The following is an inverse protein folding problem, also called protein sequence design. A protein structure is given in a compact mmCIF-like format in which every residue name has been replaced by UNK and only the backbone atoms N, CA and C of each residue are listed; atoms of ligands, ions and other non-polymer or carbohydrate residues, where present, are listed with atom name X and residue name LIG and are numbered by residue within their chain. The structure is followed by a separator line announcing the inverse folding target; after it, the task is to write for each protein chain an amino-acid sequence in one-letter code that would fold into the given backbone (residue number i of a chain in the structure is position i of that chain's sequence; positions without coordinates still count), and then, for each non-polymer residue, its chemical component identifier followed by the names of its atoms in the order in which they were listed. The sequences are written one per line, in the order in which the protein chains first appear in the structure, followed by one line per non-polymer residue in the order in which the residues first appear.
data_IF_260427401664
#
_entry.id   IF_260427401664
#
_cell.length_a   1.000
_cell.length_b   1.000
_cell.length_c   1.000
_cell.angle_alpha   90.00
_cell.angle_beta   90.00
_cell.angle_gamma   90.00
#
_symmetry.space_group_name_H-M   'P 1'
#
loop_
_entity.id
_entity.type
_entity.pdbx_description
1 polymer ?
#
# COMPACT_ATOMS: atom_id res chain seq x y z
N UNK A 1 12.13 30.42 4.25
CA UNK A 1 13.19 29.55 3.14
C UNK A 1 14.92 30.22 3.84
N UNK A 2 14.72 31.11 4.70
CA UNK A 2 15.31 31.24 5.50
C UNK A 2 16.40 29.55 6.72
N UNK A 3 15.26 29.40 6.99
CA UNK A 3 15.03 27.99 8.08
C UNK A 3 15.47 26.81 7.03
N UNK A 4 15.52 26.65 5.67
CA UNK A 4 16.13 25.47 4.39
C UNK A 4 17.48 25.91 4.44
N UNK A 5 18.10 27.25 4.14
CA UNK A 5 19.30 27.37 3.90
C UNK A 5 20.04 26.89 4.89
N UNK A 6 19.79 26.22 6.50
CA UNK A 6 20.68 25.54 7.14
C UNK A 6 20.50 24.42 7.26
N UNK A 7 19.47 23.60 6.52
CA UNK A 7 19.16 22.34 6.66
C UNK A 7 20.94 21.39 6.09
N UNK A 8 21.29 20.56 6.83
CA UNK A 8 22.40 19.97 6.32
C UNK A 8 21.96 18.03 6.30
N UNK A 9 22.07 18.35 5.48
CA UNK A 9 21.51 16.65 4.15
C UNK A 9 22.73 15.71 4.26
N UNK A 10 24.08 15.60 4.65
CA UNK A 10 25.09 14.97 4.52
C UNK A 10 25.07 13.66 4.90
N UNK A 11 24.03 13.59 6.10
CA UNK A 11 23.84 12.20 6.20
C UNK A 11 22.60 11.28 5.53
N UNK A 12 21.64 11.86 4.83
CA UNK A 12 20.83 11.23 4.66
C UNK A 12 20.90 9.98 3.78
N UNK A 13 20.36 8.93 4.02
CA UNK A 13 20.59 7.41 3.31
C UNK A 13 19.41 7.30 2.74
N UNK A 14 18.51 6.91 3.44
CA UNK A 14 17.64 6.35 3.17
C UNK A 14 16.27 7.65 3.40
N UNK A 15 15.18 7.76 1.97
CA UNK A 15 14.16 8.40 2.44
C UNK A 15 12.97 7.35 1.66
N UNK A 16 11.84 8.55 1.98
CA UNK A 16 10.32 8.13 1.81
C UNK A 16 9.81 8.96 0.45
N UNK A 17 9.49 8.35 -0.53
CA UNK A 17 8.84 9.10 -1.32
C UNK A 17 7.09 9.18 -1.47
N UNK A 18 6.30 10.17 -1.09
CA UNK A 18 4.87 9.77 -1.60
C UNK A 18 4.15 11.17 -1.90
N UNK A 19 3.29 10.83 -1.96
CA UNK A 19 2.35 11.74 -2.70
C UNK A 19 0.85 12.39 -1.58
N UNK A 20 1.13 13.79 -1.71
CA UNK A 20 -0.27 13.91 -1.21
C UNK A 20 -1.53 15.02 -1.96
N UNK A 21 -2.43 14.69 -1.65
CA UNK A 21 -3.15 16.31 -2.09
C UNK A 21 -3.50 17.25 -1.62
N UNK A 22 -3.14 18.68 -2.23
CA UNK A 22 -3.28 19.66 -1.66
C UNK A 22 -4.89 20.36 -1.75
N UNK A 23 -5.65 19.89 -2.53
CA UNK A 23 -7.35 20.07 -2.96
C UNK A 23 -7.52 18.71 -3.33
N UNK A 24 -8.95 18.33 -3.11
CA UNK A 24 -9.73 17.38 -3.88
C UNK A 24 -9.58 17.10 -5.11
N UNK A 25 -8.80 16.40 -5.99
CA UNK A 25 -9.00 16.16 -7.63
C UNK A 25 -7.84 16.69 -8.19
N UNK A 26 -7.13 17.17 -8.20
CA UNK A 26 -6.21 17.67 -9.46
C UNK A 26 -4.91 18.39 -8.79
N UNK A 27 -4.47 18.68 -7.52
CA UNK A 27 -3.28 19.74 -7.11
C UNK A 27 -2.23 18.12 -6.48
N UNK A 28 -1.23 17.30 -6.96
CA UNK A 28 -0.42 16.89 -6.33
C UNK A 28 0.63 17.36 -5.93
N UNK A 29 1.15 16.87 -4.66
CA UNK A 29 2.80 17.31 -3.98
C UNK A 29 3.44 16.03 -3.82
N UNK A 30 4.49 16.20 -4.39
CA UNK A 30 5.38 15.01 -3.89
C UNK A 30 6.08 15.38 -2.71
N UNK A 31 6.33 14.34 -2.08
CA UNK A 31 7.21 14.88 -0.36
C UNK A 31 8.05 13.71 -0.40
N UNK A 32 9.07 14.16 -0.07
CA UNK A 32 10.54 13.46 0.21
C UNK A 32 10.82 13.49 2.14
N UNK A 33 10.89 12.67 2.36
CA UNK A 33 10.97 12.24 4.07
C UNK A 33 13.07 11.77 4.33
N UNK A 34 13.32 11.94 4.94
CA UNK A 34 14.55 10.91 6.02
C UNK A 34 13.79 10.18 6.52
N UNK A 35 13.66 8.99 6.32
CA UNK A 35 13.30 7.91 6.86
C UNK A 35 13.90 7.49 8.00
N UNK A 36 15.22 7.58 8.39
CA UNK A 36 15.87 7.19 9.59
C UNK A 36 15.36 9.10 10.45
N UNK A 37 15.97 9.83 10.19
CA UNK A 37 15.54 11.02 11.06
C UNK A 37 14.03 11.60 11.35
N UNK A 38 13.09 10.36 10.58
CA UNK A 38 11.62 11.17 10.35
C UNK A 38 11.40 12.72 10.09
N UNK A 39 11.94 13.23 9.09
CA UNK A 39 11.57 14.51 8.68
C UNK A 39 11.94 15.04 7.34
N UNK A 40 10.94 15.85 7.02
CA UNK A 40 10.63 16.09 5.48
C UNK A 40 11.76 17.47 5.11
N UNK A 41 12.11 15.97 4.14
CA UNK A 41 13.18 16.73 3.06
C UNK A 41 13.22 17.95 1.91
N UNK A 42 12.07 17.74 1.39
CA UNK A 42 11.37 18.19 0.15
C UNK A 42 10.08 18.34 -0.13
N UNK A 43 9.72 19.39 -0.49
CA UNK A 43 8.11 19.15 -1.29
C UNK A 43 8.15 20.10 -2.80
N UNK A 44 7.10 19.15 -3.68
CA UNK A 44 7.61 19.86 -4.92
C UNK A 44 5.77 19.44 -5.42
N UNK A 45 5.09 20.30 -6.20
CA UNK A 45 4.27 20.67 -6.67
C UNK A 45 4.70 19.50 -8.09
N UNK A 46 3.47 18.37 -8.67
CA UNK A 46 3.37 17.39 -9.32
C UNK A 46 3.51 16.07 -8.39
N UNK A 47 3.83 14.91 -9.65
CA UNK A 47 4.07 13.39 -9.36
C UNK A 47 4.64 12.69 -10.61
N UNK A 48 5.34 13.50 -11.28
CA UNK A 48 6.43 12.94 -11.80
C UNK A 48 7.60 12.47 -11.71
N UNK A 49 8.28 12.17 -12.60
CA UNK A 49 9.81 11.23 -12.37
C UNK A 49 10.29 12.91 -11.90
N UNK A 50 10.41 13.75 -12.63
CA UNK A 50 10.68 15.04 -12.54
C UNK A 50 11.17 15.38 -10.96
N UNK A 51 9.71 15.07 -9.98
CA UNK A 51 10.11 15.71 -8.97
C UNK A 51 11.06 14.79 -7.91
N UNK A 52 11.47 13.40 -8.47
CA UNK A 52 12.70 13.28 -7.52
C UNK A 52 13.93 13.16 -8.93
N UNK A 53 13.80 14.13 -10.30
CA UNK A 53 15.51 14.71 -10.33
C UNK A 53 15.44 15.91 -9.44
N UNK A 54 14.44 16.62 -8.74
CA UNK A 54 14.17 18.10 -8.37
C UNK A 54 14.52 17.82 -7.19
N UNK A 55 14.43 16.66 -6.12
CA UNK A 55 14.77 16.08 -4.91
C UNK A 55 16.20 16.25 -5.08
N UNK A 56 16.69 15.25 -6.03
CA UNK A 56 18.29 14.80 -6.18
C UNK A 56 19.29 16.22 -6.10
N UNK A 57 18.60 16.75 -7.13
CA UNK A 57 19.61 18.49 -7.11
C UNK A 57 19.53 19.06 -5.89
N UNK A 58 18.25 19.33 -5.21
CA UNK A 58 18.09 19.99 -3.69
C UNK A 58 18.63 19.17 -2.63
N UNK A 59 18.86 17.82 -2.49
CA UNK A 59 20.02 16.91 -2.19
C UNK A 59 20.97 17.53 -1.72
N UNK A 60 21.74 18.05 -2.96
CA UNK A 60 23.13 18.14 -3.18
C UNK A 60 23.43 19.51 -3.00
N UNK A 61 22.12 20.53 -3.23
CA UNK A 61 22.63 21.82 -2.35
C UNK A 61 22.84 22.21 -1.10
N UNK A 62 22.14 21.22 -0.66
CA UNK A 62 22.06 20.82 0.79
C UNK A 62 23.32 20.02 1.48
N UNK A 63 24.59 19.76 0.55
CA UNK A 63 25.46 18.91 1.29
C UNK A 63 25.25 17.28 1.30
N UNK A 64 24.21 16.83 0.05
CA UNK A 64 23.55 15.40 0.20
C UNK A 64 24.60 15.05 -0.79
N UNK A 65 24.99 13.36 -1.15
CA UNK A 65 25.16 12.62 -2.17
C UNK A 65 24.22 11.94 -2.34
N UNK A 66 23.76 11.98 -3.41
CA UNK A 66 22.13 11.06 -4.16
C UNK A 66 23.12 9.57 -4.51
N UNK A 67 24.74 9.92 -4.59
CA UNK A 67 24.87 8.05 -4.60
C UNK A 67 25.22 7.52 -3.26
N UNK A 68 24.97 8.23 -2.53
CA UNK A 68 25.19 7.45 -1.05
C UNK A 68 24.10 6.59 -0.77
N UNK A 69 22.67 7.43 -1.15
CA UNK A 69 21.47 7.22 -0.93
C UNK A 69 21.38 5.71 -1.46
N UNK A 70 21.00 4.74 -0.62
CA UNK A 70 20.93 3.49 -0.61
C UNK A 70 19.60 2.76 -0.85
N UNK A 71 18.44 3.47 0.11
CA UNK A 71 17.07 3.15 0.21
C UNK A 71 16.44 4.20 -0.04
N UNK A 72 15.02 3.46 -0.80
CA UNK A 72 13.79 4.16 -1.31
C UNK A 72 12.70 3.16 -1.07
N UNK A 73 11.78 4.12 -0.12
CA UNK A 73 10.13 3.72 0.61
C UNK A 73 9.09 4.49 -0.47
N UNK A 74 8.69 3.73 -1.37
CA UNK A 74 7.79 4.58 -1.82
C UNK A 74 7.05 3.64 -2.66
N UNK A 75 5.42 4.47 -3.23
CA UNK A 75 4.09 3.64 -3.96
C UNK A 75 5.21 2.81 -4.91
N UNK A 76 3.82 2.49 -5.56
CA UNK A 76 3.92 1.32 -6.79
C UNK A 76 4.11 2.26 -8.34
N UNK A 77 4.25 3.49 -8.24
CA UNK A 77 4.33 4.40 -8.94
C UNK A 77 5.47 4.29 -9.75
N UNK A 78 4.85 4.15 -11.19
CA UNK A 78 6.59 3.71 -12.76
C UNK A 78 6.61 5.13 -12.21
N UNK A 79 6.86 6.21 -12.34
CA UNK A 79 7.38 7.51 -12.73
C UNK A 79 7.99 8.09 -11.49
N UNK A 80 7.69 7.40 -10.37
CA UNK A 80 8.87 7.52 -9.02
C UNK A 80 9.92 6.12 -9.30
N UNK A 81 9.77 5.63 -9.68
CA UNK A 81 10.28 4.24 -10.11
C UNK A 81 11.46 4.62 -11.18
N UNK A 82 10.86 5.53 -12.21
CA UNK A 82 12.30 5.99 -13.45
C UNK A 82 12.54 6.99 -12.91
N UNK A 83 12.17 7.63 -11.85
CA UNK A 83 12.81 8.73 -11.06
C UNK A 83 13.89 8.60 -10.24
N UNK A 84 14.01 7.17 -9.34
CA UNK A 84 14.26 6.99 -8.09
C UNK A 84 15.48 6.19 -9.32
N UNK A 85 15.57 5.73 -10.48
CA UNK A 85 16.44 5.35 -11.41
C UNK A 85 17.17 5.59 -12.23
N UNK A 86 16.96 7.42 -12.39
CA UNK A 86 17.83 8.09 -12.91
C UNK A 86 18.62 8.71 -12.02
N UNK A 87 17.83 8.93 -10.84
CA UNK A 87 18.33 10.38 -9.92
C UNK A 87 19.32 9.55 -8.71
N UNK A 88 19.20 8.49 -8.37
CA UNK A 88 19.60 7.89 -7.12
C UNK A 88 20.17 6.38 -7.57
N UNK A 89 21.10 6.18 -8.38
CA UNK A 89 21.02 4.88 -9.10
C UNK A 89 21.98 3.57 -7.77
N UNK A 90 22.13 4.21 -6.53
CA UNK A 90 22.62 3.22 -5.79
C UNK A 90 21.56 2.60 -5.13
N UNK A 91 19.93 3.22 -5.09
CA UNK A 91 18.90 3.02 -4.26
C UNK A 91 18.32 1.71 -4.30
N UNK A 92 18.22 1.15 -3.45
CA UNK A 92 16.74 -0.16 -3.42
C UNK A 92 15.58 0.54 -3.12
N UNK A 93 14.58 -0.04 -4.05
CA UNK A 93 13.59 0.27 -3.98
C UNK A 93 12.56 -0.85 -3.06
N UNK A 94 12.09 -0.37 -1.93
CA UNK A 94 10.54 -1.06 -1.66
C UNK A 94 9.02 -0.19 -1.53
N UNK A 95 8.30 -1.17 -1.81
CA UNK A 95 7.14 -0.77 -1.72
C UNK A 95 6.56 -0.76 -0.35
N UNK A 96 6.31 0.48 0.01
CA UNK A 96 4.99 0.89 1.14
C UNK A 96 3.90 -0.17 1.35
N UNK A 97 4.01 -0.53 2.34
CA UNK A 97 3.25 -2.02 2.77
C UNK A 97 1.63 -1.32 2.88
N UNK A 98 1.54 0.30 3.21
CA UNK A 98 0.16 0.70 3.37
C UNK A 98 -0.40 1.13 1.74
N UNK A 99 0.19 0.97 1.32
CA UNK A 99 -0.30 1.20 -0.60
C UNK A 99 -0.41 -0.14 -0.99
N UNK A 100 -0.24 -1.16 -0.94
CA UNK A 100 -0.08 -2.63 -0.84
C UNK A 100 -1.70 -2.51 -0.40
N UNK A 101 -1.44 -2.62 0.95
CA UNK A 101 -2.81 -3.29 2.04
C UNK A 101 -3.95 -2.52 1.26
N UNK A 102 -3.99 -1.01 1.19
CA UNK A 102 -4.50 -0.26 0.08
C UNK A 102 -5.31 -0.95 -1.15
N UNK A 103 -4.37 -1.29 -2.18
CA UNK A 103 -4.49 -1.60 -3.03
C UNK A 103 -5.77 -2.98 -2.89
N UNK A 104 -4.81 -3.76 -2.04
CA UNK A 104 -6.05 -5.29 -1.56
C UNK A 104 -7.07 -5.12 -1.16
N UNK A 105 -7.38 -3.86 -0.51
CA UNK A 105 -8.92 -3.45 0.05
C UNK A 105 -9.56 -2.60 -1.74
N UNK A 106 -9.12 -1.96 -2.12
CA UNK A 106 -10.17 -1.67 -2.91
C UNK A 106 -10.23 -2.71 -3.90
N UNK A 107 -9.71 -3.61 -4.49
CA UNK A 107 -9.60 -4.70 -4.85
C UNK A 107 -11.32 -5.31 -4.48
N UNK A 108 -11.18 -5.87 -3.13
CA UNK A 108 -11.99 -6.24 -2.45
C UNK A 108 -13.34 -5.55 -2.68
N UNK A 109 -13.18 -4.62 -2.56
CA UNK A 109 -14.46 -3.68 -2.28
C UNK A 109 -15.15 -3.38 -3.95
N UNK A 110 -14.28 -3.62 -4.88
CA UNK A 110 -14.77 -3.59 -6.40
C UNK A 110 -15.58 -4.96 -6.34
N UNK A 111 -15.15 -5.95 -6.02
CA UNK A 111 -15.34 -7.07 -6.12
C UNK A 111 -17.39 -7.16 -5.22
N UNK A 112 -16.78 -6.68 -3.98
CA UNK A 112 -18.14 -6.65 -3.29
C UNK A 112 -19.62 -5.67 -4.02
N UNK A 113 -18.82 -3.81 -4.52
CA UNK A 113 -19.57 -3.44 -5.08
C UNK A 113 -20.66 -4.14 -6.29
N UNK A 114 -19.84 -4.87 -6.99
CA UNK A 114 -20.07 -5.51 -8.78
C UNK A 114 -21.12 -6.80 -7.86
N UNK A 115 -20.94 -7.46 -6.80
CA UNK A 115 -21.46 -8.67 -6.17
C UNK A 115 -22.87 -8.26 -6.08
N UNK A 116 -22.79 -6.45 -5.06
CA UNK A 116 -23.92 -6.51 -4.70
C UNK A 116 -25.15 -5.91 -5.66
N UNK A 117 -24.83 -5.31 -6.63
CA UNK A 117 -24.90 -4.56 -7.33
C UNK A 117 -25.69 -5.56 -8.02
N UNK A 118 -25.33 -6.29 -9.08
CA UNK A 118 -25.51 -7.55 -10.03
C UNK A 118 -26.22 -8.70 -9.30
N UNK A 119 -26.11 -8.76 -8.21
CA UNK A 119 -26.93 -9.79 -7.17
C UNK A 119 -27.45 -9.65 -6.11
N UNK A 120 -28.46 -8.48 -5.68
CA UNK A 120 -28.69 -8.28 -4.67
C UNK A 120 -30.15 -9.05 -3.64
N UNK A 121 -30.47 -10.22 -4.51
CA UNK A 121 -31.40 -11.37 -3.41
C UNK A 121 -30.16 -12.00 -3.08
N UNK A 122 -29.26 -12.31 -4.13
CA UNK A 122 -27.99 -13.51 -3.20
C UNK A 122 -27.55 -12.91 -2.15
N UNK A 123 -27.04 -11.62 -2.17
CA UNK A 123 -26.94 -11.06 -0.75
C UNK A 123 -27.54 -11.12 -0.22
N UNK A 124 -28.80 -10.51 -0.09
CA UNK A 124 -30.12 -10.47 1.08
C UNK A 124 -30.04 -12.19 1.46
N UNK A 125 -30.33 -13.31 0.62
CA UNK A 125 -29.88 -14.23 0.97
C UNK A 125 -29.27 -15.15 2.05
N UNK A 126 -28.18 -14.61 1.37
CA UNK A 126 -26.72 -14.88 2.71
C UNK A 126 -26.52 -14.18 3.51
N UNK A 127 -27.00 -13.59 3.64
CA UNK A 127 -27.00 -12.25 5.25
C UNK A 127 -28.20 -12.31 5.84
N UNK A 128 -29.22 -13.42 5.94
CA UNK A 128 -30.50 -13.63 6.68
C UNK A 128 -31.08 -12.29 6.31
N UNK A 129 -31.50 -12.24 5.49
CA UNK A 129 -32.19 -11.02 5.57
C UNK A 129 -31.95 -9.70 5.71
N UNK A 130 -31.94 -8.44 5.12
CA UNK A 130 -30.87 -7.39 5.47
C UNK A 130 -31.65 -5.82 5.37
N UNK A 131 -31.73 -5.81 6.66
CA UNK A 131 -31.34 -4.40 7.26
C UNK A 131 -30.39 -3.53 6.45
N UNK A 132 -30.71 -2.35 5.79
CA UNK A 132 -29.68 -1.21 5.28
C UNK A 132 -28.21 -1.01 6.17
N UNK A 133 -28.59 -0.95 7.76
CA UNK A 133 -27.69 -1.17 8.74
C UNK A 133 -26.51 -2.23 8.76
N UNK A 134 -27.38 -3.21 8.52
CA UNK A 134 -26.13 -4.59 8.57
C UNK A 134 -25.83 -4.54 7.21
N UNK A 135 -25.79 -3.71 6.19
CA UNK A 135 -25.16 -4.44 4.86
C UNK A 135 -24.06 -2.94 5.31
N UNK A 136 -24.33 -1.83 5.74
CA UNK A 136 -23.30 -0.57 6.30
C UNK A 136 -22.20 -1.00 7.07
N UNK A 137 -22.30 -1.77 7.69
CA UNK A 137 -21.76 -2.39 9.03
C UNK A 137 -21.03 -3.50 8.78
N UNK A 138 -21.24 -4.30 7.66
CA UNK A 138 -20.60 -5.64 6.96
C UNK A 138 -19.59 -4.63 5.89
N UNK A 139 -19.45 -3.81 5.10
CA UNK A 139 -18.57 -3.11 4.03
C UNK A 139 -17.70 -2.42 5.03
N UNK A 140 -18.05 -1.65 6.45
CA UNK A 140 -16.70 -1.29 7.14
C UNK A 140 -16.26 -2.59 7.56
N UNK A 141 -16.80 -3.62 7.77
CA UNK A 141 -16.09 -4.93 8.45
C UNK A 141 -15.09 -5.38 7.50
N UNK A 142 -15.48 -4.92 6.48
CA UNK A 142 -14.42 -6.32 5.34
C UNK A 142 -13.51 -4.98 5.23
N UNK A 143 -13.54 -3.77 5.43
CA UNK A 143 -12.35 -2.92 5.44
C UNK A 143 -11.65 -2.85 6.66
N UNK A 144 -11.99 -2.89 7.97
CA UNK A 144 -11.03 -2.52 9.10
C UNK A 144 -10.52 -4.00 9.41
N UNK A 145 -9.58 -4.13 10.40
CA UNK A 145 -8.88 -5.37 11.29
C UNK A 145 -9.77 -5.64 11.69
N UNK A 146 -10.05 -7.30 12.18
CA UNK A 146 -10.97 -7.84 12.54
C UNK A 146 -10.80 -7.99 14.07
N UNK A 147 -9.87 -7.10 14.89
CA UNK A 147 -9.50 -6.68 16.35
C UNK A 147 -10.46 -5.45 16.10
N UNK A 148 -11.11 -4.27 15.55
CA UNK A 148 -11.21 -3.35 15.51
C UNK A 148 -12.89 -3.21 14.99
N UNK A 149 -13.06 -4.74 15.24
CA UNK A 149 -14.60 -4.95 14.57
C UNK A 149 -15.86 -4.47 15.99
N UNK A 150 -16.97 -3.98 15.94
CA UNK A 150 -17.88 -3.39 16.93
C UNK A 150 -18.70 -5.41 16.84
N UNK A 151 -19.17 -5.13 18.12
CA UNK A 151 -20.21 -6.48 17.86
C UNK A 151 -21.11 -6.70 16.65
N UNK A 152 -22.00 -5.41 16.54
CA UNK A 152 -22.41 -5.96 15.07
C UNK A 152 -21.41 -6.01 14.37
N UNK A 153 -20.56 -6.19 14.07
CA UNK A 153 -19.51 -5.91 12.51
C UNK A 153 -19.36 -7.31 12.79
N UNK A 154 -18.94 -8.06 13.86
CA UNK A 154 -18.59 -9.48 14.52
C UNK A 154 -19.71 -10.61 13.93
N UNK A 155 -20.94 -10.21 14.32
CA UNK A 155 -22.16 -11.26 13.71
C UNK A 155 -22.42 -10.76 12.20
N UNK A 156 -21.72 -9.48 11.58
CA UNK A 156 -22.19 -9.60 10.02
C UNK A 156 -20.91 -9.76 9.47
N UNK A 157 -20.19 -10.02 9.90
CA UNK A 157 -18.35 -10.78 9.04
C UNK A 157 -18.68 -11.92 9.59
N UNK A 158 -19.34 -12.78 10.53
CA UNK A 158 -19.57 -14.14 10.57
C UNK A 158 -20.77 -14.82 9.72
N UNK A 159 -21.81 -14.38 9.25
CA UNK A 159 -22.67 -14.33 8.39
C UNK A 159 -21.69 -14.46 6.67
N UNK A 160 -20.98 -13.13 6.72
CA UNK A 160 -20.20 -13.39 5.28
C UNK A 160 -19.20 -14.38 4.90
N UNK A 161 -18.34 -14.67 6.22
CA UNK A 161 -17.90 -15.62 5.96
C UNK A 161 -17.86 -17.17 5.94
N UNK A 162 -19.41 -17.29 6.46
CA UNK A 162 -20.15 -18.53 6.09
C UNK A 162 -21.01 -18.87 4.43
N UNK A 163 -20.45 -17.42 4.03
CA UNK A 163 -21.47 -17.74 2.54
C UNK A 163 -20.59 -17.82 1.66
N UNK A 164 -21.69 -17.99 0.31
CA UNK A 164 -20.57 -18.61 -0.84
C UNK A 164 -20.54 -17.32 -1.79
N UNK A 165 -20.77 -16.29 -1.20
CA UNK A 165 -20.60 -14.58 -1.85
C UNK A 165 -19.45 -14.81 -2.65
N UNK A 166 -18.60 -14.27 -3.25
CA UNK A 166 -17.81 -13.61 -4.23
C UNK A 166 -16.89 -12.82 -3.18
N UNK A 167 -17.80 -11.49 -2.41
CA UNK A 167 -17.32 -11.23 -1.97
C UNK A 167 -16.34 -11.42 -0.78
N UNK A 168 -16.95 -12.82 0.33
CA UNK A 168 -16.22 -13.10 1.48
C UNK A 168 -15.16 -14.02 0.60
N UNK A 169 -14.97 -14.55 -0.58
CA UNK A 169 -13.53 -14.90 -1.08
C UNK A 169 -12.44 -13.32 -1.32
N UNK A 170 -13.29 -12.65 -1.65
CA UNK A 170 -12.13 -11.28 -1.72
C UNK A 170 -11.82 -10.63 -0.18
N UNK A 171 -12.54 -10.97 0.65
CA UNK A 171 -12.38 -10.80 1.86
C UNK A 171 -11.10 -11.45 2.36
N UNK A 172 -10.90 -12.95 1.97
CA UNK A 172 -10.21 -14.16 2.80
C UNK A 172 -8.82 -13.98 1.96
N UNK A 173 -9.02 -13.32 0.85
CA UNK A 173 -7.19 -12.65 0.09
C UNK A 173 -7.19 -11.35 0.75
N UNK A 174 -7.74 -10.69 0.95
CA UNK A 174 -7.13 -9.87 1.69
C UNK A 174 -6.98 -9.50 2.70
N UNK A 175 -7.18 -10.66 3.78
CA UNK A 175 -6.95 -11.18 5.01
C UNK A 175 -5.85 -11.90 4.46
N UNK A 176 -5.47 -12.52 3.88
CA UNK A 176 -4.04 -13.63 3.62
C UNK A 176 -2.95 -12.60 3.32
N UNK A 177 -3.21 -11.66 2.43
CA UNK A 177 -2.12 -11.10 2.22
C UNK A 177 -1.74 -10.26 3.14
N UNK A 178 -2.61 -9.80 4.32
CA UNK A 178 -1.85 -9.16 5.37
C UNK A 178 -0.86 -9.96 6.05
N UNK A 179 -1.67 -11.21 6.38
CA UNK A 179 -1.01 -12.22 7.18
C UNK A 179 0.50 -12.48 6.56
N UNK A 180 0.34 -12.94 5.30
CA UNK A 180 1.89 -13.03 4.99
C UNK A 180 2.64 -11.39 4.95
N UNK A 181 2.11 -10.31 5.17
CA UNK A 181 2.76 -9.19 5.66
C UNK A 181 3.46 -9.13 7.45
N UNK A 182 2.48 -9.82 7.91
CA UNK A 182 2.45 -9.89 9.38
C UNK A 182 3.98 -10.93 9.97
N UNK A 183 3.60 -11.93 9.07
CA UNK A 183 4.46 -13.31 9.04
C UNK A 183 6.08 -12.48 8.54
N UNK A 184 5.98 -12.29 7.55
CA UNK A 184 7.29 -11.57 7.17
C UNK A 184 7.84 -10.83 7.76
N UNK A 185 7.34 -9.66 8.40
CA UNK A 185 7.91 -9.13 9.39
C UNK A 185 8.23 -9.05 10.66
N UNK A 186 7.49 -10.69 11.30
CA UNK A 186 8.04 -11.00 12.27
C UNK A 186 9.01 -11.99 12.30
N UNK A 187 9.01 -12.72 11.43
CA UNK A 187 10.13 -13.60 11.35
C UNK A 187 11.37 -13.37 10.47
N UNK A 188 11.31 -12.24 9.88
CA UNK A 188 12.33 -11.66 9.07
C UNK A 188 13.23 -12.71 7.79
N UNK A 189 12.39 -13.82 7.51
CA UNK A 189 12.94 -14.28 6.50
C UNK A 189 12.60 -14.27 5.26
N UNK A 190 13.68 -13.64 4.18
CA UNK A 190 13.58 -13.36 3.12
C UNK A 190 12.84 -14.62 1.88
N UNK A 191 13.19 -15.89 2.17
CA UNK A 191 13.11 -16.74 1.72
C UNK A 191 11.66 -17.29 1.83
N UNK A 192 11.08 -16.96 2.82
CA UNK A 192 9.71 -17.28 3.50
C UNK A 192 8.76 -16.47 3.00
N UNK A 193 9.31 -15.63 3.45
CA UNK A 193 8.73 -14.13 2.68
C UNK A 193 7.95 -14.55 0.82
N UNK A 194 9.03 -14.97 0.32
CA UNK A 194 9.17 -15.03 -1.15
C UNK A 194 8.15 -16.19 -1.12
N UNK A 195 7.97 -16.92 -0.67
CA UNK A 195 7.28 -18.34 -0.61
C UNK A 195 5.90 -18.37 -0.67
N UNK A 196 5.48 -17.58 0.50
CA UNK A 196 4.28 -16.85 0.84
C UNK A 196 3.73 -15.90 0.29
N UNK A 197 4.26 -15.09 -0.01
CA UNK A 197 3.56 -13.63 -1.70
C UNK A 197 3.69 -15.18 -2.82
N UNK A 198 4.28 -15.83 -2.93
CA UNK A 198 4.15 -16.42 -4.32
C UNK A 198 3.55 -17.30 -4.26
N UNK A 199 3.05 -17.74 -3.02
CA UNK A 199 1.55 -18.89 -2.74
C UNK A 199 0.67 -18.23 -2.66
N UNK A 200 0.21 -16.63 -2.56
CA UNK A 200 -0.70 -15.83 -2.32
C UNK A 200 -1.08 -15.29 -3.57
N UNK A 201 -0.10 -15.06 -4.67
CA UNK A 201 -0.26 -14.38 -5.99
C UNK A 201 -1.14 -15.73 -7.23
N UNK A 202 -0.28 -17.23 -6.52
CA UNK A 202 -0.61 -17.86 -7.58
C UNK A 202 -2.31 -18.35 -6.98
N UNK A 203 -2.65 -18.10 -5.83
CA UNK A 203 -4.13 -18.53 -5.12
C UNK A 203 -4.90 -16.82 -6.04
N UNK A 204 -4.21 -15.85 -5.76
CA UNK A 204 -4.90 -14.72 -6.07
C UNK A 204 -5.44 -14.83 -7.60
N UNK A 205 -4.63 -15.18 -8.58
CA UNK A 205 -4.51 -15.67 -9.73
C UNK A 205 -5.64 -16.34 -10.53
N UNK A 206 -5.36 -17.24 -9.52
CA UNK A 206 -6.96 -18.76 -9.54
C UNK A 206 -7.95 -18.11 -9.12
N UNK A 207 -8.09 -17.26 -8.76
CA UNK A 207 -9.82 -16.83 -7.86
C UNK A 207 -10.32 -16.60 -8.65
N UNK A 208 -10.97 -16.33 -9.98
CA UNK A 208 -11.64 -15.71 -10.76
C UNK A 208 -12.24 -14.37 -10.35
N UNK A 209 -12.00 -13.85 -9.46
CA UNK A 209 -11.90 -12.24 -9.19
C UNK A 209 -10.86 -11.44 -9.97
N UNK A 210 -11.41 -10.60 -10.98
CA UNK A 210 -10.61 -9.76 -11.70
C UNK A 210 -10.07 -8.46 -10.74
N UNK A 211 -10.27 -7.78 -10.09
CA UNK A 211 -9.80 -7.12 -9.29
C UNK A 211 -8.48 -7.85 -8.71
N UNK A 212 -8.72 -9.03 -7.93
CA UNK A 212 -7.52 -9.58 -7.50
C UNK A 212 -6.46 -10.45 -8.63
N UNK A 213 -7.00 -10.79 -9.68
CA UNK A 213 -5.60 -11.17 -10.80
C UNK A 213 -4.87 -9.55 -11.04
N UNK A 214 -6.02 -8.42 -11.33
CA UNK A 214 -4.66 -7.15 -11.72
C UNK A 214 -4.05 -6.99 -10.38
N UNK A 215 -4.25 -7.26 -9.65
CA UNK A 215 -3.29 -6.51 -8.03
C UNK A 215 -2.37 -7.80 -8.26
N UNK A 216 -2.39 -9.01 -7.99
CA UNK A 216 -1.86 -10.05 -8.54
C UNK A 216 -0.58 -10.15 -9.84
N UNK A 217 -1.03 -9.23 -11.06
CA UNK A 217 0.08 -9.25 -11.88
C UNK A 217 0.93 -7.72 -11.04
N UNK A 218 -0.01 -6.46 -10.64
CA UNK A 218 1.43 -5.70 -10.10
C UNK A 218 1.85 -6.25 -9.40
N UNK A 219 1.51 -6.59 -8.26
CA UNK A 219 2.19 -7.33 -7.19
C UNK A 219 3.48 -8.06 -7.65
N UNK A 220 3.47 -9.25 -8.75
CA UNK A 220 4.08 -10.00 -9.38
C UNK A 220 5.23 -9.15 -10.17
N UNK A 221 4.72 -8.00 -10.62
CA UNK A 221 5.74 -7.42 -11.88
C UNK A 221 6.63 -6.37 -10.61
N UNK A 222 6.37 -6.01 -9.44
CA UNK A 222 7.19 -5.06 -8.65
C UNK A 222 7.58 -6.24 -7.61
N UNK A 223 7.57 -7.73 -7.88
CA UNK A 223 8.20 -8.58 -6.78
C UNK A 223 9.10 -8.22 -5.89
N UNK A 224 10.35 -8.20 -5.94
CA UNK A 224 11.51 -7.86 -5.33
C UNK A 224 11.27 -6.36 -4.17
N UNK A 225 10.55 -5.43 -5.09
CA UNK A 225 10.53 -4.32 -3.83
C UNK A 225 9.54 -4.55 -3.12
N UNK A 226 7.83 -5.15 -3.41
CA UNK A 226 7.63 -5.95 -2.39
C UNK A 226 8.07 -6.55 -1.23
N UNK A 227 8.75 -8.02 -2.02
CA UNK A 227 9.63 -8.35 -0.47
C UNK A 227 10.34 -7.56 0.14
N UNK A 228 10.87 -6.83 -0.26
CA UNK A 228 11.94 -5.39 0.19
C UNK A 228 10.88 -5.08 1.50
N UNK A 229 9.97 -4.29 1.23
CA UNK A 229 8.76 -3.25 1.89
C UNK A 229 7.89 -4.65 3.00
N UNK A 230 8.33 -5.82 2.71
CA UNK A 230 8.15 -6.79 3.73
C UNK A 230 8.61 -6.76 4.64
N UNK A 231 9.68 -6.98 4.51
CA UNK A 231 11.00 -7.37 5.84
C UNK A 231 11.24 -5.91 6.08
N UNK A 232 10.95 -4.89 5.42
CA UNK A 232 11.74 -3.69 6.35
C UNK A 232 10.54 -3.06 6.67
N UNK A 233 10.45 -2.57 8.07
CA UNK A 233 9.89 -2.33 8.79
C UNK A 233 9.64 -0.63 9.21
N UNK A 234 10.39 0.29 8.08
CA UNK A 234 10.38 1.60 7.65
C UNK A 234 8.70 1.32 6.60
N UNK A 235 8.37 2.61 7.33
CA UNK A 235 7.31 2.71 6.30
C UNK A 235 6.93 4.43 6.13
N UNK A 236 6.24 5.06 4.97
CA UNK A 236 5.84 6.23 5.46
C UNK A 236 5.08 6.28 6.23
N UNK A 237 4.24 5.97 6.83
CA UNK A 237 3.24 5.69 7.85
C UNK A 237 3.17 6.73 9.24
N UNK A 238 4.64 7.86 9.32
CA UNK A 238 4.73 8.77 10.12
C UNK A 238 4.00 10.01 9.41
N UNK A 239 3.73 10.27 7.86
CA UNK A 239 3.87 11.37 7.54
C UNK A 239 1.79 11.09 7.37
N UNK A 240 1.49 10.27 7.59
CA UNK A 240 0.03 10.10 7.62
C UNK A 240 -0.52 10.61 9.05
N UNK A 241 0.08 10.98 9.84
CA UNK A 241 -0.34 10.94 11.35
C UNK A 241 -0.62 12.38 11.50
#
# INVERSE_FOLDING_TARGET
QQARAIDDMSEVRTVGIDETSLRRGQHYITVVHDLAAKRLLFATEGRSHHSVLDFAQDLKAHGGDPAVVHHVCQDMSAAYTKGVGLALPAAAISYDRFHVVKMAIEAMDEVRRTEWRDQPHAVHAALGGTDRKVLKGLMWGMRKNPSAWSGKQISAMHWLQHSTLTSARAWRLKMALREVYGAALKHNDPRQAQADLSAWLSWATRSRLEPFKKLAKTLKTHFAGVISGMLDNRSNAFVEA
#
